data_IF_641411250332
#
_entry.id   IF_641411250332
#
_cell.length_a   1.000
_cell.length_b   1.000
_cell.length_c   1.000
_cell.angle_alpha   90.00
_cell.angle_beta   90.00
_cell.angle_gamma   90.00
#
_symmetry.space_group_name_H-M   'P 1'
#
loop_
_entity.id
_entity.type
_entity.pdbx_description
1 polymer ?
#
# COMPACT_ATOMS: atom_id res chain seq x y z
N UNK A 1 33.18 6.03 -0.19
CA UNK A 1 33.05 4.97 -0.59
C UNK A 1 33.23 3.69 -0.16
N UNK A 2 31.73 3.33 0.34
CA UNK A 2 32.04 1.61 1.35
C UNK A 2 32.70 0.89 -0.11
N UNK A 3 33.98 -0.14 0.64
CA UNK A 3 34.19 -1.04 0.12
C UNK A 3 33.65 -2.17 -0.12
N UNK A 4 33.36 -3.11 -1.58
CA UNK A 4 32.50 -3.94 -2.23
C UNK A 4 32.96 -4.98 -1.01
N UNK A 5 30.97 -5.43 -0.31
CA UNK A 5 31.73 -6.74 0.80
C UNK A 5 32.18 -8.46 0.26
N UNK A 6 32.68 -8.98 0.81
CA UNK A 6 33.66 -9.84 0.66
C UNK A 6 32.25 -10.80 0.15
N UNK A 7 32.48 -12.20 -0.78
CA UNK A 7 31.68 -12.80 -1.20
C UNK A 7 30.72 -14.13 -0.16
N UNK A 8 31.17 -14.34 1.16
CA UNK A 8 31.47 -15.18 2.10
C UNK A 8 30.37 -13.85 3.00
N UNK A 9 30.46 -12.67 3.10
CA UNK A 9 29.51 -11.82 3.38
C UNK A 9 28.01 -11.05 3.15
N UNK A 10 28.53 -11.51 1.59
CA UNK A 10 27.37 -11.36 0.86
C UNK A 10 25.85 -12.28 0.63
N UNK A 11 26.68 -13.51 0.98
CA UNK A 11 26.10 -15.10 1.14
C UNK A 11 25.18 -14.65 2.51
N UNK A 12 26.15 -14.46 3.50
CA UNK A 12 25.37 -14.27 4.90
C UNK A 12 24.18 -12.98 4.98
N UNK A 13 24.18 -12.04 4.44
CA UNK A 13 23.42 -11.11 3.93
C UNK A 13 21.64 -11.39 3.96
N UNK A 14 22.15 -12.22 2.29
CA UNK A 14 21.21 -12.71 1.57
C UNK A 14 20.35 -14.13 2.24
N UNK A 15 21.23 -14.89 3.06
CA UNK A 15 20.58 -16.10 4.00
C UNK A 15 19.90 -15.64 4.90
N UNK A 16 20.31 -14.51 6.04
CA UNK A 16 19.63 -14.33 6.96
C UNK A 16 18.23 -13.29 6.47
N UNK A 17 18.47 -12.71 4.93
CA UNK A 17 17.21 -11.74 4.55
C UNK A 17 15.84 -13.02 3.74
N UNK A 18 16.62 -13.91 3.14
CA UNK A 18 15.53 -15.07 2.84
C UNK A 18 14.86 -15.73 4.11
N UNK A 19 15.43 -15.99 5.50
CA UNK A 19 15.02 -16.95 6.40
C UNK A 19 14.17 -15.94 7.38
N UNK A 20 14.40 -14.24 7.17
CA UNK A 20 13.50 -13.57 7.85
C UNK A 20 12.30 -13.26 6.30
N UNK A 21 12.64 -12.97 5.59
CA UNK A 21 11.22 -12.31 4.59
C UNK A 21 10.72 -13.51 3.82
N UNK A 22 11.33 -14.67 3.52
CA UNK A 22 10.63 -15.72 2.60
C UNK A 22 10.10 -16.80 3.55
N UNK A 23 10.73 -16.92 4.81
CA UNK A 23 10.09 -18.34 5.99
C UNK A 23 9.76 -17.58 6.87
N UNK A 24 9.55 -16.58 7.01
CA UNK A 24 8.68 -15.36 8.33
C UNK A 24 9.65 -15.91 10.19
N UNK A 25 10.25 -16.33 9.31
CA UNK A 25 11.51 -16.60 11.41
C UNK A 25 11.89 -15.31 11.25
N UNK A 26 11.70 -15.10 13.19
CA UNK A 26 12.31 -14.03 13.50
C UNK A 26 13.67 -14.04 13.65
N UNK A 27 14.19 -13.12 14.10
CA UNK A 27 15.61 -12.27 13.94
C UNK A 27 16.07 -13.02 14.60
N UNK A 28 15.45 -12.47 16.06
CA UNK A 28 16.49 -13.41 17.13
C UNK A 28 16.64 -14.85 17.13
N UNK A 29 15.86 -15.54 17.00
CA UNK A 29 16.21 -17.09 16.09
C UNK A 29 17.18 -17.14 15.61
N UNK A 30 17.39 -15.95 14.23
CA UNK A 30 18.20 -16.31 13.45
C UNK A 30 19.52 -16.00 13.78
N UNK A 31 19.04 -14.85 14.51
CA UNK A 31 20.64 -14.16 15.70
C UNK A 31 21.51 -15.45 16.10
N UNK A 32 20.44 -15.70 17.07
CA UNK A 32 20.77 -17.12 18.08
C UNK A 32 21.84 -17.67 17.35
N UNK A 33 21.04 -18.56 16.24
CA UNK A 33 21.54 -19.72 15.45
C UNK A 33 22.82 -19.22 14.98
N UNK A 34 23.09 -17.96 14.29
CA UNK A 34 24.42 -17.38 13.93
C UNK A 34 25.17 -16.82 14.53
N UNK A 35 24.98 -17.16 16.14
CA UNK A 35 25.70 -16.85 17.59
C UNK A 35 26.20 -14.72 17.21
N UNK A 36 25.01 -14.43 16.59
CA UNK A 36 25.12 -12.86 16.68
C UNK A 36 24.12 -12.25 17.30
N UNK A 37 24.09 -10.78 17.47
CA UNK A 37 23.16 -9.76 18.63
C UNK A 37 21.95 -9.89 17.51
N UNK A 38 20.59 -9.71 17.49
CA UNK A 38 19.41 -8.86 16.56
C UNK A 38 19.55 -7.75 16.03
N UNK A 39 20.10 -6.95 16.65
CA UNK A 39 20.38 -5.43 15.75
C UNK A 39 21.82 -5.92 14.51
N UNK A 40 22.71 -6.67 14.44
CA UNK A 40 23.40 -7.52 13.70
C UNK A 40 22.77 -7.88 12.17
N UNK A 41 21.59 -9.13 12.50
CA UNK A 41 20.64 -9.73 11.98
C UNK A 41 19.88 -8.70 11.30
N UNK A 42 19.46 -7.51 11.62
CA UNK A 42 18.62 -6.57 11.22
C UNK A 42 19.22 -5.75 10.53
N UNK A 43 20.38 -5.34 10.09
CA UNK A 43 21.33 -4.85 9.97
C UNK A 43 21.94 -5.66 8.55
N UNK A 44 21.89 -6.94 8.54
CA UNK A 44 22.45 -7.75 7.49
C UNK A 44 21.17 -7.98 6.00
N UNK A 45 19.95 -7.70 6.76
CA UNK A 45 18.65 -7.82 6.10
C UNK A 45 19.01 -6.27 5.36
N UNK A 46 18.69 -5.56 5.98
CA UNK A 46 19.01 -3.95 5.17
C UNK A 46 20.01 -4.16 4.28
N UNK A 47 21.25 -4.53 4.75
CA UNK A 47 22.41 -4.34 3.77
C UNK A 47 22.28 -5.24 2.70
N UNK A 48 21.54 -6.33 2.67
CA UNK A 48 21.15 -7.19 1.23
C UNK A 48 20.43 -6.42 0.57
N UNK A 49 19.01 -5.38 1.05
CA UNK A 49 18.46 -4.33 0.22
C UNK A 49 19.53 -3.15 -0.34
N UNK A 50 20.40 -2.65 0.75
CA UNK A 50 20.81 -1.51 0.15
C UNK A 50 22.67 -1.81 -1.10
N UNK A 51 22.54 -2.84 -1.09
CA UNK A 51 23.68 -3.80 -1.63
C UNK A 51 22.76 -4.27 -3.05
N UNK A 52 21.15 -4.06 -3.29
CA UNK A 52 20.39 -4.99 -4.25
C UNK A 52 20.39 -6.84 -4.23
N UNK A 53 21.04 -7.24 -3.23
CA UNK A 53 21.13 -8.26 -3.56
C UNK A 53 20.18 -9.16 -3.05
N UNK A 54 18.65 -8.54 -2.81
CA UNK A 54 17.49 -8.96 -2.65
C UNK A 54 16.53 -8.06 -3.29
N UNK A 55 15.04 -8.04 -3.87
CA UNK A 55 14.25 -7.42 -4.27
C UNK A 55 12.91 -8.03 -3.56
N UNK A 56 11.86 -7.00 -2.76
CA UNK A 56 10.97 -7.70 -2.12
C UNK A 56 10.31 -6.60 -2.96
N UNK A 57 8.91 -7.00 -3.83
CA UNK A 57 8.21 -6.91 -4.74
C UNK A 57 6.31 -7.38 -3.70
N UNK A 58 6.08 -6.21 -3.31
CA UNK A 58 4.36 -6.37 -2.84
C UNK A 58 3.75 -6.63 -4.29
N UNK A 59 2.84 -7.75 -4.21
CA UNK A 59 2.04 -8.17 -5.17
C UNK A 59 0.66 -7.59 -4.76
N UNK A 60 -0.47 -7.51 -4.86
CA UNK A 60 -1.49 -7.49 -4.53
C UNK A 60 -2.42 -7.52 -5.98
N UNK A 61 -3.61 -8.91 -5.62
CA UNK A 61 -4.14 -9.13 -6.98
C UNK A 61 -4.84 -8.15 -7.80
N UNK A 62 -4.93 -6.87 -7.09
CA UNK A 62 -5.63 -5.77 -7.40
C UNK A 62 -4.91 -4.99 -8.26
N UNK A 63 -4.71 -4.23 -9.06
CA UNK A 63 -3.89 -3.19 -9.74
C UNK A 63 -3.70 -2.01 -8.79
N UNK A 64 -2.86 -2.27 -8.03
CA UNK A 64 -2.95 -1.31 -6.64
C UNK A 64 -1.52 -0.97 -6.42
N UNK A 65 -0.70 0.40 -6.58
CA UNK A 65 0.32 0.73 -6.32
C UNK A 65 0.48 1.07 -4.94
N UNK A 66 1.40 -0.25 -4.06
CA UNK A 66 1.66 0.12 -2.57
C UNK A 66 2.24 0.99 -2.45
N UNK A 67 3.44 1.49 -2.87
CA UNK A 67 4.64 1.91 -2.77
C UNK A 67 4.15 3.75 -2.44
N UNK A 68 3.60 3.75 -3.94
CA UNK A 68 2.63 5.24 -3.91
C UNK A 68 1.70 5.61 -3.56
N UNK A 69 0.46 4.37 -3.07
CA UNK A 69 -0.51 4.72 -2.06
C UNK A 69 0.17 5.30 -0.69
N UNK A 70 1.21 4.54 -0.08
CA UNK A 70 1.76 4.84 1.08
C UNK A 70 2.25 6.20 1.06
N UNK A 71 3.53 6.67 -0.03
CA UNK A 71 3.75 7.77 -0.09
C UNK A 71 3.02 8.71 -0.17
N UNK A 72 1.45 8.78 -1.07
CA UNK A 72 0.20 9.84 -0.91
C UNK A 72 -0.24 9.77 0.44
N UNK A 73 -0.54 9.01 1.58
CA UNK A 73 -1.25 9.00 2.71
C UNK A 73 0.13 9.55 3.38
N UNK A 74 0.82 9.27 3.35
CA UNK A 74 2.04 10.35 4.76
C UNK A 74 2.28 11.58 4.18
N UNK A 75 2.04 12.25 2.86
CA UNK A 75 1.98 13.52 2.25
C UNK A 75 1.11 13.99 2.30
N UNK A 76 -0.46 13.87 2.75
CA UNK A 76 -1.55 14.66 2.83
C UNK A 76 -2.03 14.42 4.16
N UNK A 77 -1.35 13.12 5.06
CA UNK A 77 -2.02 12.77 6.31
C UNK A 77 -3.19 12.05 6.40
N UNK A 78 -3.66 11.61 5.39
CA UNK A 78 -4.46 10.53 4.98
C UNK A 78 -4.30 9.36 6.11
N UNK A 79 -5.77 9.11 6.70
CA UNK A 79 -6.11 7.45 7.30
C UNK A 79 -5.51 6.05 5.88
N UNK A 80 -5.97 6.33 5.06
CA UNK A 80 -6.00 5.59 3.53
C UNK A 80 -5.59 6.38 2.38
N UNK A 81 -4.48 5.67 1.67
CA UNK A 81 -4.80 5.88 0.08
C UNK A 81 -4.47 5.38 -0.45
N UNK A 82 -5.14 4.86 -1.53
CA UNK A 82 -5.33 3.87 -2.11
C UNK A 82 -5.41 4.29 -4.11
N UNK A 83 -4.04 3.97 -4.73
CA UNK A 83 -4.01 4.61 -6.09
C UNK A 83 -4.07 3.42 -6.93
N UNK A 84 -4.84 3.33 -7.72
CA UNK A 84 -4.53 2.20 -8.92
C UNK A 84 -3.95 2.72 -10.04
N UNK A 85 -3.21 1.60 -10.15
CA UNK A 85 -2.79 1.56 -11.58
C UNK A 85 -3.28 0.61 -12.70
N UNK A 86 -3.73 2.01 -14.12
CA UNK A 86 -4.49 0.98 -14.92
C UNK A 86 -3.38 1.24 -15.96
N UNK A 87 -3.24 0.01 -16.86
CA UNK A 87 -2.69 0.19 -18.22
C UNK A 87 -3.15 0.97 -19.27
N UNK A 88 -4.32 1.46 -19.33
CA UNK A 88 -4.94 2.05 -19.83
C UNK A 88 -5.16 3.55 -19.98
N UNK A 89 -5.26 5.04 -20.82
CA UNK A 89 -5.38 5.29 -20.28
C UNK A 89 -7.11 6.00 -20.75
N UNK A 90 -7.62 5.47 -21.49
CA UNK A 90 -8.98 5.89 -21.45
C UNK A 90 -9.77 6.14 -20.22
N UNK A 91 -10.30 7.19 -19.97
CA UNK A 91 -11.28 7.67 -18.59
C UNK A 91 -12.50 6.92 -18.43
N UNK A 92 -12.85 5.97 -19.10
CA UNK A 92 -13.79 5.14 -18.84
C UNK A 92 -13.44 4.23 -18.56
N UNK A 93 -12.30 3.86 -18.85
CA UNK A 93 -11.80 2.20 -18.53
C UNK A 93 -10.65 2.65 -17.33
N UNK A 94 -10.38 3.70 -16.63
CA UNK A 94 -10.32 4.27 -15.15
C UNK A 94 -11.12 4.42 -14.54
N UNK A 95 -12.52 4.83 -15.09
CA UNK A 95 -12.94 5.32 -13.73
C UNK A 95 -13.55 4.13 -14.06
N UNK A 96 -13.87 3.07 -14.67
CA UNK A 96 -14.23 1.40 -14.29
C UNK A 96 -13.58 1.10 -13.10
N UNK A 97 -11.97 0.73 -13.28
CA UNK A 97 -10.59 0.15 -12.54
C UNK A 97 -11.25 0.88 -11.32
N UNK A 98 -10.95 1.99 -10.99
CA UNK A 98 -11.19 3.01 -9.96
C UNK A 98 -12.84 2.15 -8.75
N UNK A 99 -13.65 2.64 -9.96
CA UNK A 99 -15.06 2.16 -8.82
C UNK A 99 -15.03 0.59 -8.60
N UNK A 100 -14.31 -0.36 -9.75
CA UNK A 100 -14.15 -1.41 -8.67
C UNK A 100 -13.20 -1.60 -7.95
N UNK A 101 -11.92 -1.10 -7.34
CA UNK A 101 -11.26 -1.21 -6.15
C UNK A 101 -12.25 -0.51 -4.99
N UNK A 102 -12.88 0.57 -5.33
CA UNK A 102 -13.55 1.10 -4.45
C UNK A 102 -14.48 0.44 -3.66
N UNK A 103 -15.00 -0.29 -4.68
CA UNK A 103 -16.47 -1.02 -4.42
C UNK A 103 -15.90 -2.59 -3.06
N UNK A 104 -14.79 -2.69 -4.05
CA UNK A 104 -14.37 -3.98 -3.12
C UNK A 104 -13.57 -3.35 -1.44
N UNK A 105 -12.85 -2.28 -1.61
CA UNK A 105 -12.28 -1.87 -0.42
C UNK A 105 -13.34 -1.17 0.46
N UNK A 106 -14.65 -0.86 -0.37
CA UNK A 106 -16.08 -0.63 0.48
C UNK A 106 -16.78 -1.43 1.47
N UNK A 107 -16.86 -2.90 0.38
CA UNK A 107 -17.34 -4.33 0.77
C UNK A 107 -16.10 -4.92 2.34
N UNK A 108 -15.22 -4.40 2.38
CA UNK A 108 -14.45 -4.91 3.18
C UNK A 108 -14.28 -4.39 4.30
N UNK A 109 -14.33 -3.05 4.16
CA UNK A 109 -14.23 -2.26 5.85
C UNK A 109 -15.48 -1.65 5.92
N UNK A 110 -16.82 -1.96 5.11
CA UNK A 110 -18.32 -1.58 5.53
C UNK A 110 -18.51 -2.80 6.77
N UNK A 111 -19.51 -2.03 7.69
CA UNK A 111 -19.77 -2.87 9.07
C UNK A 111 -21.32 -2.61 8.51
N UNK A 112 -21.89 -3.77 8.89
CA UNK A 112 -23.54 -3.87 9.01
C UNK A 112 -24.74 -2.65 9.46
N UNK A 113 -23.87 -1.73 10.20
CA UNK A 113 -24.50 0.19 10.20
C UNK A 113 -23.99 1.03 9.62
N UNK A 114 -22.83 1.39 9.01
CA UNK A 114 -21.76 2.28 8.46
C UNK A 114 -23.31 3.08 7.47
N UNK A 115 -22.94 4.07 7.85
CA UNK A 115 -23.88 5.46 7.11
C UNK A 115 -22.93 5.86 5.82
N UNK A 116 -23.47 5.32 4.48
CA UNK A 116 -22.37 5.84 3.70
C UNK A 116 -23.34 7.62 2.59
N UNK A 117 -22.21 8.29 2.74
CA UNK A 117 -22.43 9.63 2.44
C UNK A 117 -21.92 9.69 0.98
N UNK A 118 -23.07 9.70 -0.27
CA UNK A 118 -22.78 9.25 -1.72
C UNK A 118 -22.68 11.01 -2.30
N UNK A 119 -21.70 11.47 -2.37
CA UNK A 119 -21.93 12.89 -3.28
C UNK A 119 -22.12 12.61 -5.08
N UNK A 120 -23.10 12.92 -6.13
CA UNK A 120 -23.11 12.85 -7.49
C UNK A 120 -21.85 13.36 -7.93
N UNK A 121 -21.40 12.11 -8.37
CA UNK A 121 -19.36 12.61 -9.07
C UNK A 121 -20.15 12.67 -10.71
N UNK A 122 -19.88 14.39 -10.90
CA UNK A 122 -19.86 15.05 -11.96
C UNK A 122 -20.69 16.05 -12.27
N UNK A 123 -20.64 16.74 -10.91
CA UNK A 123 -21.68 18.53 -11.79
C UNK A 123 -20.59 19.05 -11.82
N UNK A 124 -20.98 19.81 -13.07
CA UNK A 124 -19.79 20.83 -13.49
C UNK A 124 -20.23 21.62 -12.37
N UNK A 125 -19.17 22.47 -11.88
CA UNK A 125 -19.08 23.65 -10.51
C UNK A 125 -19.86 25.18 -10.98
N UNK A 126 -20.82 24.82 -11.68
CA UNK A 126 -21.57 25.65 -12.23
C UNK A 126 -23.47 25.42 -11.80
N UNK A 127 -23.86 25.65 -10.19
CA UNK A 127 -24.82 26.24 -10.39
C UNK A 127 -25.39 27.31 -10.28
N UNK A 128 -26.21 27.38 -11.49
CA UNK A 128 -27.21 28.72 -11.05
C UNK A 128 -28.37 27.99 -10.42
N UNK A 129 -28.76 28.93 -9.59
CA UNK A 129 -29.71 28.11 -8.15
C UNK A 129 -31.48 27.67 -9.25
N UNK A 130 -31.13 26.50 -8.51
CA UNK A 130 -32.62 25.83 -8.20
C UNK A 130 -32.52 24.34 -7.34
N UNK A 131 -32.79 24.85 -6.32
CA UNK A 131 -32.93 23.60 -5.08
C UNK A 131 -34.17 23.72 -4.23
N UNK A 132 -35.38 24.33 -4.79
CA UNK A 132 -36.56 24.56 -3.97
C UNK A 132 -37.27 23.58 -4.99
N UNK A 133 -37.28 22.74 -5.50
CA UNK A 133 -38.25 21.96 -5.77
C UNK A 133 -37.97 20.32 -5.80
N UNK A 134 -37.45 19.73 -4.36
CA UNK A 134 -37.29 18.60 -4.25
C UNK A 134 -38.42 18.23 -2.78
N UNK A 135 -39.49 18.05 -2.98
CA UNK A 135 -40.40 17.56 -1.84
C UNK A 135 -39.56 16.38 -1.51
N UNK A 136 -39.21 15.96 -0.34
CA UNK A 136 -39.30 14.87 0.67
C UNK A 136 -37.65 14.40 1.16
N UNK A 137 -36.78 15.26 0.78
CA UNK A 137 -35.49 14.93 2.09
C UNK A 137 -35.51 15.47 3.00
N UNK A 138 -36.31 15.73 3.70
CA UNK A 138 -36.97 15.72 5.42
C UNK A 138 -35.47 15.09 6.23
N UNK A 139 -34.05 15.42 7.34
CA UNK A 139 -33.66 15.04 7.68
C UNK A 139 -32.39 13.99 7.47
N UNK A 140 -31.62 14.36 7.28
CA UNK A 140 -30.27 13.87 8.24
C UNK A 140 -30.61 14.40 8.96
N UNK A 141 -29.95 12.87 10.18
CA UNK A 141 -30.26 13.32 11.70
C UNK A 141 -28.66 12.62 12.30
#
# INVERSE_FOLDING_TARGET
>A
MSAKPRIDQRVAYVYVAMQNLAEGRPLNEIAEELGISRFAAARMVRRARELGLIEVRAVVDDPVEVDLSARLARRFGLESAIVVATPSTGAADVRAALAAVAARFFVEHAAEDDVVGMTPAGLPSRCPGVWNSCPGWTSCS
#
